data_IF_941023589205
#
_entry.id   IF_941023589205
#
_cell.length_a   1.000
_cell.length_b   1.000
_cell.length_c   1.000
_cell.angle_alpha   90.00
_cell.angle_beta   90.00
_cell.angle_gamma   90.00
#
_symmetry.space_group_name_H-M   'P 1'
#
loop_
_entity.id
_entity.type
_entity.pdbx_description
1 polymer ?
2 non-polymer ?
3 non-polymer ?
4 water ?
#
# COMPACT_ATOMS: atom_id res chain seq x y z
N UNK A 2 -10.60 -8.86 12.00
CA UNK A 2 -9.81 -7.64 11.92
C UNK A 2 -8.69 -7.73 10.90
N UNK A 3 -7.88 -6.68 10.86
CA UNK A 3 -6.76 -6.58 9.94
C UNK A 3 -5.54 -7.38 10.36
N UNK A 4 -5.16 -8.31 9.50
CA UNK A 4 -4.00 -9.13 9.76
C UNK A 4 -2.71 -8.40 9.47
N UNK A 5 -1.67 -8.74 10.24
CA UNK A 5 -0.35 -8.14 10.09
C UNK A 5 0.55 -9.04 9.28
N UNK A 6 1.03 -8.52 8.16
CA UNK A 6 1.93 -9.24 7.27
C UNK A 6 3.38 -9.15 7.73
N UNK A 7 4.13 -10.20 7.50
CA UNK A 7 5.53 -10.21 7.85
C UNK A 7 6.39 -9.56 6.80
N UNK A 8 7.16 -8.54 7.19
CA UNK A 8 8.09 -7.93 6.25
C UNK A 8 9.44 -8.60 6.41
N UNK A 9 10.22 -8.58 5.35
CA UNK A 9 11.53 -9.22 5.33
C UNK A 9 12.58 -8.63 6.30
N UNK A 10 12.33 -7.41 6.82
CA UNK A 10 13.26 -6.77 7.73
C UNK A 10 12.92 -6.96 9.21
N UNK A 11 11.88 -7.74 9.48
CA UNK A 11 11.50 -8.02 10.85
C UNK A 11 10.25 -7.30 11.30
N UNK A 12 9.85 -6.29 10.55
CA UNK A 12 8.65 -5.53 10.86
C UNK A 12 7.41 -6.23 10.33
N UNK A 13 6.26 -5.90 10.89
CA UNK A 13 5.00 -6.44 10.41
C UNK A 13 4.08 -5.28 10.00
N UNK A 14 3.29 -5.49 8.96
CA UNK A 14 2.44 -4.44 8.45
C UNK A 14 0.99 -4.86 8.32
N UNK A 15 0.07 -3.98 8.73
CA UNK A 15 -1.31 -4.29 8.57
C UNK A 15 -1.63 -4.40 7.08
N UNK A 16 -2.22 -5.54 6.69
CA UNK A 16 -2.52 -5.84 5.30
C UNK A 16 -3.40 -4.85 4.57
N UNK A 17 -4.30 -4.20 5.30
CA UNK A 17 -5.21 -3.23 4.73
C UNK A 17 -5.04 -1.90 5.43
N UNK A 18 -4.81 -0.84 4.66
CA UNK A 18 -4.63 0.45 5.27
C UNK A 18 -5.56 1.49 4.69
N UNK A 19 -5.57 2.65 5.35
CA UNK A 19 -6.36 3.78 4.91
C UNK A 19 -5.51 4.73 4.09
N UNK A 20 -5.93 4.95 2.86
CA UNK A 20 -5.21 5.85 1.98
C UNK A 20 -5.89 7.20 2.00
N UNK A 21 -5.24 8.16 2.69
CA UNK A 21 -5.79 9.51 2.77
C UNK A 21 -6.02 9.99 1.36
N UNK A 22 -7.28 10.28 1.06
CA UNK A 22 -7.64 10.59 -0.29
C UNK A 22 -8.76 11.62 -0.41
N UNK A 23 -8.60 12.53 -1.37
CA UNK A 23 -9.56 13.57 -1.67
C UNK A 23 -9.87 14.42 -0.46
N UNK A 24 -8.82 14.86 0.23
CA UNK A 24 -8.97 15.67 1.41
C UNK A 24 -8.11 16.91 1.34
N UNK A 25 -8.73 18.07 1.44
CA UNK A 25 -7.96 19.29 1.46
C UNK A 25 -7.13 19.28 2.74
N UNK A 26 -6.03 19.97 2.71
CA UNK A 26 -5.16 20.01 3.86
C UNK A 26 -5.84 20.33 5.22
N UNK A 27 -6.76 21.28 5.24
CA UNK A 27 -7.44 21.65 6.49
C UNK A 27 -8.33 20.56 7.10
N UNK A 28 -8.86 19.68 6.25
CA UNK A 28 -9.76 18.62 6.69
C UNK A 28 -9.05 17.26 6.86
N UNK A 29 -7.76 17.30 6.64
CA UNK A 29 -6.94 16.11 6.74
C UNK A 29 -6.95 15.49 8.13
N UNK A 30 -6.85 16.33 9.18
CA UNK A 30 -6.85 15.82 10.54
C UNK A 30 -8.11 15.02 10.80
N UNK A 31 -9.24 15.66 10.53
CA UNK A 31 -10.56 15.08 10.71
C UNK A 31 -10.72 13.74 9.98
N UNK A 32 -10.25 13.68 8.73
CA UNK A 32 -10.32 12.47 7.93
C UNK A 32 -9.56 11.31 8.57
N UNK A 33 -8.32 11.58 8.99
CA UNK A 33 -7.50 10.55 9.63
C UNK A 33 -8.12 10.10 10.96
N UNK A 34 -8.62 11.06 11.75
CA UNK A 34 -9.25 10.69 13.01
C UNK A 34 -10.43 9.76 12.76
N UNK A 35 -11.13 10.02 11.66
CA UNK A 35 -12.27 9.21 11.27
C UNK A 35 -11.85 7.79 10.91
N UNK A 36 -10.76 7.68 10.16
CA UNK A 36 -10.24 6.37 9.78
C UNK A 36 -9.79 5.60 11.02
N UNK A 37 -9.16 6.31 11.94
CA UNK A 37 -8.69 5.70 13.17
C UNK A 37 -9.85 5.16 13.99
N UNK A 38 -10.93 5.94 14.07
CA UNK A 38 -12.12 5.54 14.82
C UNK A 38 -12.77 4.33 14.18
N UNK A 39 -12.80 4.33 12.85
CA UNK A 39 -13.38 3.23 12.12
C UNK A 39 -12.65 1.94 12.47
N UNK A 40 -11.33 2.03 12.62
CA UNK A 40 -10.53 0.89 12.99
C UNK A 40 -9.17 0.78 12.28
N UNK A 41 -8.93 1.62 11.26
CA UNK A 41 -7.66 1.58 10.55
C UNK A 41 -6.49 1.99 11.43
N UNK A 42 -5.36 1.29 11.25
CA UNK A 42 -4.14 1.56 11.99
C UNK A 42 -2.98 1.78 11.03
N UNK A 43 -3.24 1.45 9.76
CA UNK A 43 -2.29 1.65 8.69
C UNK A 43 -2.77 2.80 7.82
N UNK A 44 -1.97 3.86 7.78
CA UNK A 44 -2.26 5.07 7.03
C UNK A 44 -1.22 5.32 5.95
N UNK A 45 -1.69 5.65 4.76
CA UNK A 45 -0.83 5.97 3.64
C UNK A 45 -1.14 7.40 3.21
N UNK A 46 -0.13 8.28 3.29
CA UNK A 46 -0.31 9.69 3.00
C UNK A 46 0.13 10.15 1.61
N UNK A 47 0.55 9.22 0.77
CA UNK A 47 1.02 9.53 -0.57
C UNK A 47 0.13 10.48 -1.34
N UNK A 48 -1.15 10.13 -1.46
CA UNK A 48 -2.13 10.90 -2.21
C UNK A 48 -2.32 12.33 -1.74
N UNK A 49 -1.79 12.67 -0.56
CA UNK A 49 -1.94 14.04 -0.08
C UNK A 49 -0.77 14.95 -0.41
N UNK A 50 0.22 14.37 -1.05
CA UNK A 50 1.35 15.11 -1.55
C UNK A 50 2.08 16.01 -0.55
N UNK A 51 2.46 15.47 0.60
CA UNK A 51 3.22 16.26 1.55
C UNK A 51 2.39 17.14 2.49
N UNK A 52 1.07 17.19 2.30
CA UNK A 52 0.21 17.97 3.18
C UNK A 52 -0.12 17.16 4.43
N UNK A 53 0.94 16.77 5.14
CA UNK A 53 0.89 15.88 6.28
C UNK A 53 0.68 16.46 7.67
N UNK A 54 0.66 17.77 7.79
CA UNK A 54 0.47 18.38 9.10
C UNK A 54 -0.77 17.83 9.83
N UNK A 55 -1.90 17.80 9.13
CA UNK A 55 -3.14 17.28 9.70
C UNK A 55 -3.02 15.82 10.14
N UNK A 56 -2.20 15.04 9.41
CA UNK A 56 -2.01 13.64 9.77
C UNK A 56 -1.31 13.55 11.11
N UNK A 57 -0.29 14.37 11.26
CA UNK A 57 0.46 14.43 12.49
C UNK A 57 -0.43 14.78 13.69
N UNK A 58 -1.31 15.76 13.48
CA UNK A 58 -2.24 16.21 14.52
C UNK A 58 -3.16 15.08 14.98
N UNK A 59 -3.72 14.36 14.02
CA UNK A 59 -4.60 13.25 14.33
C UNK A 59 -3.87 12.17 15.14
N UNK A 60 -2.68 11.79 14.69
CA UNK A 60 -1.91 10.79 15.38
C UNK A 60 -1.62 11.23 16.81
N UNK A 61 -1.19 12.49 16.94
CA UNK A 61 -0.87 13.06 18.24
C UNK A 61 -2.05 13.09 19.19
N UNK A 62 -3.23 13.38 18.65
CA UNK A 62 -4.44 13.46 19.44
C UNK A 62 -5.16 12.11 19.62
N UNK A 63 -4.80 11.12 18.80
CA UNK A 63 -5.44 9.79 18.81
C UNK A 63 -5.37 9.00 20.11
N UNK A 64 -4.24 9.05 20.82
CA UNK A 64 -4.08 8.28 22.04
C UNK A 64 -3.47 6.91 21.78
N UNK A 65 -3.28 6.60 20.51
CA UNK A 65 -2.74 5.31 20.10
C UNK A 65 -1.22 5.24 20.20
N UNK A 66 -0.72 4.12 20.73
CA UNK A 66 0.71 3.91 20.85
C UNK A 66 1.35 3.92 19.48
N UNK A 67 2.53 4.53 19.40
CA UNK A 67 3.25 4.63 18.15
C UNK A 67 3.40 3.28 17.48
N UNK A 68 3.75 2.32 18.31
CA UNK A 68 3.98 0.96 17.92
C UNK A 68 2.74 0.29 17.33
N UNK A 69 1.59 0.90 17.58
CA UNK A 69 0.32 0.37 17.11
C UNK A 69 -0.11 1.01 15.82
N UNK A 70 0.70 1.94 15.34
CA UNK A 70 0.42 2.61 14.10
C UNK A 70 1.44 2.25 13.04
N UNK A 71 0.99 2.29 11.80
CA UNK A 71 1.85 2.03 10.67
C UNK A 71 1.68 3.15 9.67
N UNK A 72 2.72 3.95 9.55
CA UNK A 72 2.73 5.11 8.69
C UNK A 72 3.51 4.88 7.41
N UNK A 73 2.79 4.97 6.28
CA UNK A 73 3.40 4.79 4.99
C UNK A 73 3.36 6.05 4.14
N UNK A 74 4.40 6.23 3.38
CA UNK A 74 4.46 7.35 2.48
C UNK A 74 5.41 7.12 1.33
N UNK A 75 5.23 7.91 0.29
CA UNK A 75 6.04 7.75 -0.90
C UNK A 75 6.54 9.05 -1.49
N UNK A 76 7.68 8.96 -2.13
CA UNK A 76 8.23 10.10 -2.80
C UNK A 76 7.83 10.05 -4.27
N UNK A 77 7.06 11.04 -4.68
CA UNK A 77 6.52 11.09 -6.03
C UNK A 77 7.53 11.44 -7.12
N UNK A 78 7.74 12.73 -7.34
CA UNK A 78 8.62 13.19 -8.38
C UNK A 78 10.03 12.63 -8.26
N UNK A 84 18.67 12.79 -6.11
CA UNK A 84 19.07 12.98 -4.73
C UNK A 84 18.09 13.88 -4.01
N UNK A 85 17.16 13.27 -3.34
CA UNK A 85 16.17 14.02 -2.64
C UNK A 85 15.25 13.21 -1.76
N UNK A 86 15.35 11.85 -1.75
CA UNK A 86 14.47 11.16 -0.84
C UNK A 86 14.73 11.60 0.60
N UNK A 87 16.00 11.77 0.95
CA UNK A 87 16.37 12.19 2.29
C UNK A 87 15.78 13.53 2.68
N UNK A 88 15.86 14.50 1.76
CA UNK A 88 15.31 15.80 2.02
C UNK A 88 13.82 15.74 2.15
N UNK A 89 13.22 14.90 1.29
CA UNK A 89 11.79 14.71 1.26
C UNK A 89 11.25 14.10 2.54
N UNK A 90 11.85 13.00 2.95
CA UNK A 90 11.41 12.32 4.16
C UNK A 90 11.62 13.18 5.40
N UNK A 91 12.76 13.87 5.47
CA UNK A 91 13.04 14.73 6.60
C UNK A 91 11.96 15.78 6.79
N UNK A 92 11.49 16.34 5.68
CA UNK A 92 10.44 17.34 5.71
C UNK A 92 9.11 16.74 6.15
N UNK A 93 8.86 15.52 5.71
CA UNK A 93 7.64 14.85 6.06
C UNK A 93 7.59 14.56 7.54
N UNK A 94 8.74 14.15 8.09
CA UNK A 94 8.87 13.84 9.50
C UNK A 94 8.51 15.03 10.38
N UNK A 95 8.96 16.20 9.94
CA UNK A 95 8.67 17.43 10.65
C UNK A 95 7.17 17.69 10.64
N UNK A 96 6.57 17.53 9.49
CA UNK A 96 5.14 17.74 9.35
C UNK A 96 4.35 16.76 10.19
N UNK A 97 4.82 15.53 10.22
CA UNK A 97 4.15 14.47 10.96
C UNK A 97 4.47 14.50 12.43
N UNK A 98 5.48 15.27 12.77
CA UNK A 98 5.94 15.34 14.15
C UNK A 98 6.26 13.94 14.65
N UNK A 99 6.97 13.19 13.80
CA UNK A 99 7.37 11.83 14.12
C UNK A 99 8.86 11.68 13.98
N UNK A 100 9.39 10.67 14.64
CA UNK A 100 10.80 10.37 14.56
C UNK A 100 11.13 9.61 13.29
N UNK A 101 10.16 8.82 12.82
CA UNK A 101 10.32 8.01 11.62
C UNK A 101 8.98 7.49 11.11
N UNK A 102 8.95 7.09 9.83
CA UNK A 102 7.76 6.48 9.26
C UNK A 102 8.00 4.99 9.26
N UNK A 103 6.96 4.21 9.00
CA UNK A 103 7.09 2.77 9.00
C UNK A 103 7.56 2.25 7.67
N UNK A 104 7.06 2.87 6.60
CA UNK A 104 7.39 2.49 5.24
C UNK A 104 7.55 3.68 4.32
N UNK A 105 8.63 3.65 3.54
CA UNK A 105 8.98 4.69 2.58
C UNK A 105 9.26 4.08 1.22
N UNK A 106 8.64 4.66 0.19
CA UNK A 106 8.82 4.17 -1.17
C UNK A 106 9.17 5.29 -2.13
N UNK A 107 10.04 5.01 -3.08
CA UNK A 107 10.32 6.00 -4.09
C UNK A 107 9.68 5.63 -5.40
N UNK A 108 9.69 6.59 -6.31
CA UNK A 108 9.06 6.50 -7.61
C UNK A 108 9.55 5.46 -8.63
N UNK A 109 8.66 5.23 -9.60
CA UNK A 109 8.87 4.34 -10.70
C UNK A 109 10.24 4.55 -11.33
N UNK A 110 10.94 3.47 -11.69
CA UNK A 110 12.25 3.63 -12.32
C UNK A 110 12.10 4.46 -13.58
N UNK A 111 13.21 5.02 -14.05
CA UNK A 111 13.18 5.88 -15.22
C UNK A 111 13.28 5.16 -16.54
N UNK A 112 12.60 5.73 -17.53
CA UNK A 112 12.67 5.23 -18.88
C UNK A 112 14.14 5.14 -19.28
N UNK A 113 14.91 6.08 -18.71
CA UNK A 113 16.35 6.15 -18.91
C UNK A 113 17.04 5.08 -18.09
N UNK A 114 16.32 4.60 -17.06
CA UNK A 114 16.82 3.55 -16.18
C UNK A 114 18.26 3.76 -15.72
N UNK A 115 18.63 5.01 -15.49
CA UNK A 115 19.98 5.33 -15.11
C UNK A 115 20.14 5.81 -13.69
N UNK A 116 19.14 5.61 -12.85
CA UNK A 116 19.28 6.12 -11.51
C UNK A 116 18.53 5.34 -10.47
N UNK A 117 17.76 4.34 -10.89
CA UNK A 117 17.01 3.59 -9.91
C UNK A 117 17.92 2.88 -8.91
N UNK A 118 19.12 2.52 -9.35
CA UNK A 118 20.08 1.88 -8.45
C UNK A 118 20.56 2.88 -7.42
N UNK A 119 20.92 4.06 -7.91
CA UNK A 119 21.36 5.12 -7.03
C UNK A 119 20.27 5.48 -6.06
N UNK A 120 19.03 5.46 -6.57
CA UNK A 120 17.87 5.75 -5.76
C UNK A 120 17.75 4.76 -4.62
N UNK A 121 18.01 3.48 -4.92
CA UNK A 121 17.95 2.43 -3.92
C UNK A 121 19.06 2.60 -2.88
N UNK A 122 20.25 2.98 -3.32
CA UNK A 122 21.36 3.22 -2.40
C UNK A 122 20.97 4.31 -1.38
N UNK A 123 20.32 5.36 -1.88
CA UNK A 123 19.84 6.48 -1.05
C UNK A 123 18.82 6.01 -0.02
N UNK A 124 17.91 5.11 -0.45
CA UNK A 124 16.90 4.56 0.43
C UNK A 124 17.52 3.77 1.55
N UNK A 125 18.59 3.03 1.22
CA UNK A 125 19.29 2.23 2.20
C UNK A 125 19.90 3.11 3.29
N UNK A 126 20.42 4.26 2.86
CA UNK A 126 20.98 5.22 3.79
C UNK A 126 19.90 5.84 4.66
N UNK A 127 18.74 6.13 4.05
CA UNK A 127 17.59 6.69 4.79
C UNK A 127 17.22 5.78 5.95
N UNK A 128 17.22 4.48 5.66
CA UNK A 128 16.87 3.49 6.64
C UNK A 128 17.89 3.44 7.74
N UNK A 129 19.16 3.39 7.35
CA UNK A 129 20.25 3.36 8.31
C UNK A 129 20.19 4.59 9.23
N UNK A 130 19.67 5.70 8.69
CA UNK A 130 19.54 6.95 9.43
C UNK A 130 18.31 7.00 10.30
N UNK A 131 17.56 5.89 10.26
CA UNK A 131 16.35 5.69 11.07
C UNK A 131 15.16 6.54 10.67
N UNK A 132 15.22 7.13 9.50
CA UNK A 132 14.12 7.96 9.05
C UNK A 132 12.87 7.15 8.72
N UNK A 133 13.10 5.88 8.39
CA UNK A 133 12.06 4.92 8.07
C UNK A 133 12.45 3.56 8.59
N UNK A 134 11.48 2.78 9.05
CA UNK A 134 11.74 1.46 9.54
C UNK A 134 11.98 0.50 8.40
N UNK A 135 11.17 0.65 7.34
CA UNK A 135 11.24 -0.20 6.16
C UNK A 135 11.34 0.61 4.86
N UNK A 136 12.01 0.02 3.86
CA UNK A 136 12.14 0.64 2.54
C UNK A 136 11.58 -0.26 1.46
N UNK A 137 10.92 0.36 0.49
CA UNK A 137 10.34 -0.36 -0.60
C UNK A 137 10.47 0.40 -1.90
N UNK A 138 9.93 -0.19 -2.96
CA UNK A 138 9.96 0.39 -4.29
C UNK A 138 8.59 0.37 -4.91
N UNK A 139 8.52 0.96 -6.09
CA UNK A 139 7.30 1.00 -6.83
C UNK A 139 7.56 0.83 -8.31
N UNK A 140 6.71 0.03 -8.95
CA UNK A 140 6.82 -0.23 -10.37
C UNK A 140 8.14 -0.83 -10.79
N UNK A 141 8.73 -1.60 -9.91
CA UNK A 141 9.96 -2.26 -10.24
C UNK A 141 9.69 -3.61 -10.87
N UNK A 142 10.23 -3.84 -12.06
CA UNK A 142 10.04 -5.12 -12.73
C UNK A 142 11.07 -6.09 -12.20
N UNK A 143 10.95 -7.36 -12.62
CA UNK A 143 11.91 -8.38 -12.19
C UNK A 143 13.36 -7.94 -12.37
N UNK A 144 13.69 -7.39 -13.54
CA UNK A 144 15.04 -6.95 -13.82
C UNK A 144 15.49 -5.83 -12.88
N UNK A 145 14.61 -4.84 -12.63
CA UNK A 145 14.94 -3.75 -11.71
C UNK A 145 15.31 -4.32 -10.36
N UNK A 146 14.43 -5.22 -9.89
CA UNK A 146 14.59 -5.89 -8.61
C UNK A 146 15.89 -6.67 -8.49
N UNK A 147 16.18 -7.49 -9.52
CA UNK A 147 17.40 -8.26 -9.55
C UNK A 147 18.60 -7.33 -9.50
N UNK A 148 18.52 -6.25 -10.26
CA UNK A 148 19.59 -5.28 -10.34
C UNK A 148 19.91 -4.60 -8.98
N UNK A 149 18.89 -4.08 -8.31
CA UNK A 149 19.11 -3.41 -7.01
C UNK A 149 19.62 -4.37 -5.94
N UNK A 150 19.12 -5.59 -5.97
CA UNK A 150 19.56 -6.58 -5.02
C UNK A 150 21.01 -6.93 -5.23
N UNK A 151 21.36 -7.19 -6.49
CA UNK A 151 22.73 -7.53 -6.83
C UNK A 151 23.69 -6.37 -6.58
N UNK A 152 23.18 -5.16 -6.75
CA UNK A 152 23.98 -3.99 -6.58
C UNK A 152 24.18 -3.57 -5.12
N UNK A 153 23.13 -3.72 -4.30
CA UNK A 153 23.19 -3.26 -2.90
C UNK A 153 23.18 -4.35 -1.87
N UNK A 154 22.58 -5.47 -2.21
CA UNK A 154 22.48 -6.55 -1.29
C UNK A 154 21.28 -6.38 -0.40
N UNK A 155 20.51 -5.34 -0.66
CA UNK A 155 19.33 -5.09 0.12
C UNK A 155 18.05 -5.31 -0.66
N UNK A 156 17.25 -6.23 -0.16
CA UNK A 156 16.00 -6.57 -0.77
C UNK A 156 14.87 -5.68 -0.27
N UNK A 157 14.10 -5.12 -1.18
CA UNK A 157 13.01 -4.27 -0.78
C UNK A 157 12.00 -5.03 0.05
N UNK A 158 11.41 -4.33 1.01
CA UNK A 158 10.41 -4.93 1.86
C UNK A 158 9.09 -5.04 1.10
N UNK A 159 8.85 -4.03 0.27
CA UNK A 159 7.64 -3.91 -0.51
C UNK A 159 7.89 -3.43 -1.92
N UNK A 160 7.02 -3.89 -2.83
CA UNK A 160 7.04 -3.46 -4.21
C UNK A 160 5.62 -3.09 -4.58
N UNK A 161 5.41 -1.81 -4.80
CA UNK A 161 4.10 -1.31 -5.14
C UNK A 161 3.90 -1.28 -6.66
N UNK A 162 2.89 -2.01 -7.13
CA UNK A 162 2.62 -2.09 -8.57
C UNK A 162 1.14 -2.05 -8.87
N UNK A 163 0.82 -1.63 -10.06
CA UNK A 163 -0.56 -1.61 -10.48
C UNK A 163 -1.05 -3.04 -10.50
N UNK A 164 -2.14 -3.31 -9.80
CA UNK A 164 -2.66 -4.66 -9.74
C UNK A 164 -4.15 -4.70 -9.52
N UNK A 165 -4.80 -5.45 -10.39
CA UNK A 165 -6.23 -5.71 -10.37
C UNK A 165 -6.52 -6.90 -11.27
N UNK A 166 -7.72 -7.44 -11.19
CA UNK A 166 -8.05 -8.65 -11.95
C UNK A 166 -7.64 -8.66 -13.44
N UNK A 167 -7.88 -7.56 -14.13
CA UNK A 167 -7.54 -7.47 -15.53
C UNK A 167 -6.06 -7.33 -15.77
N UNK A 168 -5.32 -6.94 -14.73
CA UNK A 168 -3.89 -6.71 -14.82
C UNK A 168 -3.21 -7.17 -13.54
N UNK A 169 -2.62 -8.34 -13.58
CA UNK A 169 -2.03 -8.93 -12.39
C UNK A 169 -0.53 -8.92 -12.27
N UNK A 170 0.17 -8.63 -13.37
CA UNK A 170 1.63 -8.64 -13.39
C UNK A 170 2.23 -9.88 -12.71
N UNK A 171 1.76 -11.05 -13.11
CA UNK A 171 2.19 -12.30 -12.51
C UNK A 171 3.69 -12.50 -12.35
N UNK A 172 4.50 -12.12 -13.33
CA UNK A 172 5.96 -12.32 -13.19
C UNK A 172 6.47 -11.65 -11.92
N UNK A 173 6.01 -10.43 -11.71
CA UNK A 173 6.42 -9.65 -10.57
C UNK A 173 5.97 -10.29 -9.26
N UNK A 174 4.69 -10.62 -9.17
CA UNK A 174 4.18 -11.22 -7.94
C UNK A 174 4.83 -12.55 -7.60
N UNK A 175 5.09 -13.35 -8.62
CA UNK A 175 5.73 -14.63 -8.39
C UNK A 175 7.14 -14.44 -7.84
N UNK A 176 7.88 -13.54 -8.49
CA UNK A 176 9.23 -13.25 -8.09
C UNK A 176 9.25 -12.78 -6.66
N UNK A 177 8.34 -11.84 -6.37
CA UNK A 177 8.23 -11.27 -5.05
C UNK A 177 8.02 -12.32 -4.00
N UNK A 178 7.05 -13.21 -4.25
CA UNK A 178 6.76 -14.28 -3.33
C UNK A 178 7.98 -15.16 -3.10
N UNK A 179 8.74 -15.39 -4.17
CA UNK A 179 9.92 -16.21 -4.06
C UNK A 179 11.07 -15.56 -3.29
N UNK A 180 11.05 -14.24 -3.17
CA UNK A 180 12.12 -13.54 -2.48
C UNK A 180 11.69 -12.84 -1.19
N UNK A 181 10.49 -13.16 -0.72
CA UNK A 181 9.95 -12.56 0.50
C UNK A 181 9.66 -11.09 0.41
N UNK A 182 9.33 -10.63 -0.79
CA UNK A 182 8.96 -9.25 -0.97
C UNK A 182 7.46 -9.14 -1.01
N UNK A 183 6.90 -8.24 -0.22
CA UNK A 183 5.47 -8.09 -0.22
C UNK A 183 5.03 -7.21 -1.35
N UNK A 184 3.85 -7.49 -1.86
CA UNK A 184 3.31 -6.73 -2.97
C UNK A 184 2.18 -5.81 -2.54
N UNK A 185 2.26 -4.55 -2.90
CA UNK A 185 1.18 -3.66 -2.61
C UNK A 185 0.43 -3.35 -3.89
N UNK A 186 -0.86 -3.66 -3.91
CA UNK A 186 -1.68 -3.45 -5.09
C UNK A 186 -2.08 -2.03 -5.29
N UNK A 187 -1.48 -1.42 -6.28
CA UNK A 187 -1.81 -0.07 -6.63
C UNK A 187 -2.98 -0.08 -7.61
N UNK A 188 -4.02 0.70 -7.30
CA UNK A 188 -5.22 0.77 -8.13
C UNK A 188 -5.95 -0.57 -8.13
N UNK A 189 -6.08 -1.13 -6.94
CA UNK A 189 -6.70 -2.42 -6.68
C UNK A 189 -8.01 -2.68 -7.42
N UNK A 190 -8.80 -1.63 -7.64
CA UNK A 190 -10.08 -1.80 -8.30
C UNK A 190 -10.13 -1.28 -9.73
N UNK A 191 -8.99 -1.27 -10.40
CA UNK A 191 -8.93 -0.83 -11.78
C UNK A 191 -9.04 0.69 -11.99
N UNK A 192 -9.33 1.43 -10.94
CA UNK A 192 -9.43 2.87 -11.07
C UNK A 192 -10.58 3.31 -11.97
N UNK A 193 -11.62 2.50 -12.05
CA UNK A 193 -12.77 2.81 -12.87
C UNK A 193 -12.45 2.86 -14.35
N UNK A 194 -11.38 2.20 -14.75
CA UNK A 194 -11.01 2.21 -16.14
C UNK A 194 -11.76 1.18 -16.98
N UNK A 195 -12.35 0.20 -16.31
CA UNK A 195 -13.11 -0.86 -16.94
C UNK A 195 -14.20 -1.37 -16.02
N UNK A 196 -15.16 -2.10 -16.60
CA UNK A 196 -16.26 -2.64 -15.85
C UNK A 196 -15.83 -3.79 -14.97
N UNK A 197 -15.25 -3.47 -13.84
CA UNK A 197 -14.78 -4.49 -12.92
C UNK A 197 -15.89 -5.07 -12.06
N UNK A 198 -16.75 -4.20 -11.56
CA UNK A 198 -17.85 -4.60 -10.69
C UNK A 198 -18.93 -5.36 -11.38
N UNK A 199 -19.01 -5.20 -12.70
CA UNK A 199 -20.01 -5.85 -13.51
C UNK A 199 -19.57 -7.19 -14.07
N UNK A 200 -18.29 -7.53 -13.87
CA UNK A 200 -17.77 -8.80 -14.35
C UNK A 200 -18.37 -10.00 -13.63
N UNK A 201 -18.72 -11.01 -14.41
CA UNK A 201 -19.33 -12.21 -13.88
C UNK A 201 -18.60 -12.82 -12.68
N UNK A 202 -17.25 -12.94 -12.75
CA UNK A 202 -16.52 -13.51 -11.63
C UNK A 202 -16.67 -12.64 -10.38
N UNK A 203 -16.77 -11.33 -10.59
CA UNK A 203 -16.91 -10.41 -9.48
C UNK A 203 -18.30 -10.45 -8.84
N UNK A 204 -19.33 -10.30 -9.68
CA UNK A 204 -20.70 -10.33 -9.20
C UNK A 204 -21.05 -11.65 -8.57
N UNK A 205 -20.49 -12.72 -9.13
CA UNK A 205 -20.76 -14.03 -8.62
C UNK A 205 -20.27 -14.22 -7.19
N UNK A 206 -19.11 -13.65 -6.89
CA UNK A 206 -18.53 -13.77 -5.57
C UNK A 206 -19.28 -12.88 -4.58
N UNK A 207 -19.63 -11.69 -5.04
CA UNK A 207 -20.36 -10.74 -4.23
C UNK A 207 -21.69 -11.36 -3.77
N UNK A 208 -22.43 -11.90 -4.74
CA UNK A 208 -23.71 -12.55 -4.51
C UNK A 208 -23.61 -13.72 -3.53
N UNK A 209 -22.62 -14.56 -3.74
CA UNK A 209 -22.42 -15.74 -2.92
C UNK A 209 -22.14 -15.41 -1.45
N UNK A 210 -21.35 -14.36 -1.25
CA UNK A 210 -20.92 -13.98 0.06
C UNK A 210 -21.69 -12.85 0.70
N UNK A 211 -22.66 -12.31 -0.02
CA UNK A 211 -23.46 -11.22 0.51
C UNK A 211 -22.62 -9.96 0.72
N UNK A 212 -21.65 -9.79 -0.16
CA UNK A 212 -20.77 -8.63 -0.12
C UNK A 212 -20.95 -7.82 -1.39
N UNK A 213 -20.31 -6.66 -1.44
CA UNK A 213 -20.36 -5.83 -2.63
C UNK A 213 -19.25 -6.28 -3.57
N UNK A 214 -19.32 -5.88 -4.84
CA UNK A 214 -18.27 -6.22 -5.79
C UNK A 214 -16.91 -5.67 -5.35
N UNK A 215 -16.92 -4.44 -4.85
CA UNK A 215 -15.70 -3.84 -4.37
C UNK A 215 -15.09 -4.70 -3.28
N UNK A 216 -15.95 -5.15 -2.38
CA UNK A 216 -15.54 -5.98 -1.27
C UNK A 216 -14.97 -7.31 -1.75
N UNK A 217 -15.65 -7.94 -2.69
CA UNK A 217 -15.19 -9.21 -3.23
C UNK A 217 -13.78 -9.08 -3.82
N UNK A 218 -13.56 -8.00 -4.58
CA UNK A 218 -12.28 -7.74 -5.20
C UNK A 218 -11.21 -7.48 -4.16
N UNK A 219 -11.55 -6.68 -3.16
CA UNK A 219 -10.63 -6.40 -2.09
C UNK A 219 -10.21 -7.69 -1.42
N UNK A 220 -11.19 -8.55 -1.19
CA UNK A 220 -10.94 -9.81 -0.56
C UNK A 220 -9.99 -10.68 -1.38
N UNK A 221 -10.15 -10.58 -2.69
CA UNK A 221 -9.34 -11.31 -3.64
C UNK A 221 -7.86 -10.97 -3.46
N UNK A 222 -7.57 -9.66 -3.39
CA UNK A 222 -6.22 -9.17 -3.18
C UNK A 222 -5.66 -9.74 -1.88
N UNK A 223 -6.47 -9.59 -0.83
CA UNK A 223 -6.13 -10.03 0.51
C UNK A 223 -5.79 -11.50 0.58
N UNK A 224 -6.68 -12.35 0.06
CA UNK A 224 -6.43 -13.78 0.08
C UNK A 224 -5.17 -14.15 -0.68
N UNK A 225 -4.84 -13.31 -1.65
CA UNK A 225 -3.66 -13.51 -2.45
C UNK A 225 -2.40 -13.05 -1.74
N UNK A 226 -2.57 -12.44 -0.56
CA UNK A 226 -1.45 -12.00 0.24
C UNK A 226 -0.93 -10.62 -0.09
N UNK A 227 -1.72 -9.84 -0.78
CA UNK A 227 -1.31 -8.50 -1.15
C UNK A 227 -1.72 -7.47 -0.10
N UNK A 228 -0.99 -6.36 -0.09
CA UNK A 228 -1.27 -5.20 0.77
C UNK A 228 -2.08 -4.20 -0.03
N UNK A 229 -3.16 -3.67 0.55
CA UNK A 229 -3.98 -2.72 -0.16
C UNK A 229 -4.34 -1.51 0.66
N UNK A 230 -4.58 -0.42 -0.06
CA UNK A 230 -4.99 0.85 0.51
C UNK A 230 -6.17 1.40 -0.26
N UNK A 231 -7.34 0.83 -0.09
CA UNK A 231 -8.50 1.34 -0.78
C UNK A 231 -8.69 2.82 -0.45
N UNK A 232 -8.70 3.67 -1.47
CA UNK A 232 -8.84 5.09 -1.26
C UNK A 232 -10.28 5.51 -1.01
N UNK A 233 -10.61 5.65 0.27
CA UNK A 233 -11.95 6.01 0.71
C UNK A 233 -12.09 7.48 0.98
N UNK A 234 -13.34 7.96 0.88
CA UNK A 234 -13.71 9.33 1.16
C UNK A 234 -14.89 9.37 2.12
N UNK A 235 -16.02 8.79 1.67
CA UNK A 235 -17.24 8.71 2.47
C UNK A 235 -17.08 7.70 3.60
N UNK A 236 -17.63 8.02 4.77
CA UNK A 236 -17.52 7.11 5.90
C UNK A 236 -18.04 5.73 5.58
N UNK A 237 -19.11 5.72 4.80
CA UNK A 237 -19.75 4.49 4.39
C UNK A 237 -18.75 3.55 3.74
N UNK A 238 -17.97 4.12 2.82
CA UNK A 238 -16.96 3.37 2.09
C UNK A 238 -15.79 2.95 2.99
N UNK A 239 -15.40 3.84 3.91
CA UNK A 239 -14.33 3.52 4.84
C UNK A 239 -14.69 2.26 5.58
N UNK A 240 -15.94 2.23 6.00
CA UNK A 240 -16.47 1.12 6.72
C UNK A 240 -16.45 -0.15 5.91
N UNK A 241 -17.06 -0.10 4.72
CA UNK A 241 -17.11 -1.25 3.82
C UNK A 241 -15.74 -1.77 3.45
N UNK A 242 -14.83 -0.84 3.16
CA UNK A 242 -13.48 -1.18 2.78
C UNK A 242 -12.75 -1.96 3.85
N UNK A 243 -13.15 -1.76 5.10
CA UNK A 243 -12.51 -2.42 6.24
C UNK A 243 -13.14 -3.76 6.57
N UNK A 244 -14.41 -3.89 6.25
CA UNK A 244 -15.16 -5.07 6.56
C UNK A 244 -15.02 -6.19 5.53
N UNK A 245 -13.81 -6.65 5.32
CA UNK A 245 -13.56 -7.70 4.36
C UNK A 245 -12.73 -8.82 4.93
N UNK A 246 -12.94 -9.09 6.19
CA UNK A 246 -12.21 -10.13 6.86
C UNK A 246 -13.15 -11.17 7.45
N UNK A 247 -14.44 -11.03 7.12
CA UNK A 247 -15.49 -11.91 7.62
C UNK A 247 -15.92 -12.98 6.62
N UNK A 248 -15.26 -13.04 5.47
CA UNK A 248 -15.62 -14.03 4.46
C UNK A 248 -14.40 -14.50 3.71
N UNK A 249 -14.56 -15.63 3.04
CA UNK A 249 -13.49 -16.20 2.25
C UNK A 249 -13.95 -16.68 0.89
N UNK A 250 -13.26 -16.23 -0.15
CA UNK A 250 -13.56 -16.67 -1.49
C UNK A 250 -13.05 -18.08 -1.68
N UNK A 251 -13.84 -18.93 -2.31
CA UNK A 251 -13.40 -20.29 -2.56
C UNK A 251 -12.25 -20.28 -3.58
N UNK A 252 -11.59 -21.41 -3.71
CA UNK A 252 -10.53 -21.54 -4.67
C UNK A 252 -11.07 -21.35 -6.07
N UNK A 253 -12.29 -21.86 -6.31
CA UNK A 253 -12.94 -21.70 -7.60
C UNK A 253 -13.28 -20.23 -7.87
N UNK A 254 -13.79 -19.54 -6.84
CA UNK A 254 -14.10 -18.10 -6.95
C UNK A 254 -12.85 -17.30 -7.28
N UNK A 255 -11.74 -17.62 -6.61
CA UNK A 255 -10.50 -16.94 -6.85
C UNK A 255 -9.98 -17.14 -8.27
N UNK A 256 -10.03 -18.39 -8.74
CA UNK A 256 -9.58 -18.72 -10.08
C UNK A 256 -10.38 -18.01 -11.19
N UNK A 257 -11.68 -17.82 -10.96
CA UNK A 257 -12.52 -17.16 -11.93
C UNK A 257 -12.10 -15.72 -12.08
N UNK A 258 -11.71 -15.11 -10.97
CA UNK A 258 -11.25 -13.75 -10.98
C UNK A 258 -9.86 -13.66 -11.60
N UNK A 259 -8.99 -14.57 -11.16
CA UNK A 259 -7.64 -14.64 -11.69
C UNK A 259 -7.68 -14.73 -13.22
N UNK A 260 -8.69 -15.42 -13.73
CA UNK A 260 -8.84 -15.62 -15.16
C UNK A 260 -9.21 -14.36 -15.93
N UNK A 261 -9.45 -13.28 -15.21
CA UNK A 261 -9.84 -12.02 -15.83
C UNK A 261 -8.74 -11.34 -16.64
N UNK A 262 -7.52 -11.79 -16.47
CA UNK A 262 -6.41 -11.19 -17.21
C UNK A 262 -6.05 -12.10 -18.46
N UNK A 263 -5.47 -11.65 -19.51
CA UNK A 263 -5.16 -12.70 -20.45
C UNK A 263 -3.70 -13.15 -20.36
#
# INVERSE_FOLDING_TARGET
MTVPSIVLNDGNSIPQLGYGVFKVPPADTQRAVEEALEVGYRHIDTAAIYGNEEGVGAAIAASGIARDDLFITTKLWNDRHDGDEPAAAIAESLAKLALDQVDLYLVHWPTPAADNYVHAWEKMIELRAAGLTRSIGVSNHLVPHLERIVAATGVVPAVNQIELHPAYQQREITDWAAAHDVKIESWGPLGQGKYDLFGAEPVTAAAAAHGKTPAQAVLRWHLQKGFVVFPKSVRRERLEENLDVFDFDLTDTEIAAIDAMDPGDGSGRVSAHPDEVD
#
